data_IF_084807112957
#
_entry.id   IF_084807112957
#
_cell.length_a   1.000
_cell.length_b   1.000
_cell.length_c   1.000
_cell.angle_alpha   90.00
_cell.angle_beta   90.00
_cell.angle_gamma   90.00
#
_symmetry.space_group_name_H-M   'P 1'
#
loop_
_entity.id
_entity.type
_entity.pdbx_description
1 polymer ?
#
# COMPACT_ATOMS: atom_id res chain seq x y z
N UNK A 1 17.85 14.31 -77.69
CA UNK A 1 18.94 15.14 -77.28
C UNK A 1 18.81 15.99 -75.56
N UNK A 2 18.61 15.69 -74.40
CA UNK A 2 19.72 15.45 -73.52
C UNK A 2 19.63 14.04 -72.63
N UNK A 3 20.62 13.90 -72.52
CA UNK A 3 20.69 12.21 -71.67
C UNK A 3 21.17 12.98 -70.34
N UNK A 4 20.67 11.98 -68.93
CA UNK A 4 21.09 11.82 -67.76
C UNK A 4 20.20 10.64 -67.69
N UNK A 5 20.74 9.74 -67.01
CA UNK A 5 21.16 8.52 -66.24
C UNK A 5 21.81 9.13 -64.73
N UNK A 6 20.60 8.25 -63.88
CA UNK A 6 21.07 8.49 -62.17
C UNK A 6 20.42 7.73 -61.52
N UNK A 7 20.14 6.68 -61.33
CA UNK A 7 19.75 5.48 -59.96
C UNK A 7 20.18 6.24 -58.75
N UNK A 8 19.21 6.14 -57.99
CA UNK A 8 19.55 6.19 -56.27
C UNK A 8 18.09 5.88 -55.27
N UNK A 9 18.40 4.40 -54.86
CA UNK A 9 18.23 3.57 -53.75
C UNK A 9 16.65 3.51 -53.01
N UNK A 10 15.75 2.21 -53.06
CA UNK A 10 15.17 1.99 -52.32
C UNK A 10 15.20 2.26 -51.03
N UNK A 11 14.58 2.96 -50.15
CA UNK A 11 14.69 2.65 -48.60
C UNK A 11 13.19 2.34 -48.51
N UNK A 12 12.65 1.09 -47.98
CA UNK A 12 12.02 0.40 -47.33
C UNK A 12 12.31 0.87 -46.16
N UNK A 13 11.41 1.81 -45.65
CA UNK A 13 11.15 2.01 -44.01
C UNK A 13 10.53 0.90 -43.52
N UNK A 14 11.02 0.12 -43.09
CA UNK A 14 10.34 -0.51 -42.16
C UNK A 14 10.26 0.08 -41.04
N UNK A 15 9.27 0.75 -40.83
CA UNK A 15 8.88 1.54 -39.35
C UNK A 15 8.60 0.25 -38.25
N UNK A 16 9.30 0.16 -37.14
CA UNK A 16 9.34 -0.38 -36.10
C UNK A 16 8.78 0.25 -35.42
N UNK A 17 7.64 -0.43 -35.38
CA UNK A 17 6.72 0.08 -33.69
C UNK A 17 7.61 -0.15 -32.32
N UNK A 18 8.20 0.86 -32.38
CA UNK A 18 9.03 0.66 -31.06
C UNK A 18 7.82 0.83 -29.59
N UNK A 19 7.51 -0.30 -29.33
CA UNK A 19 6.48 -0.32 -28.14
C UNK A 19 7.70 0.13 -26.93
N UNK A 20 7.44 1.47 -26.42
CA UNK A 20 8.12 1.86 -25.42
C UNK A 20 7.44 0.94 -24.36
N UNK A 21 8.69 0.39 -23.72
CA UNK A 21 8.36 -0.63 -22.66
C UNK A 21 7.82 0.34 -21.38
N UNK A 22 7.06 0.81 -21.01
CA UNK A 22 7.00 1.48 -19.68
C UNK A 22 7.48 0.38 -18.73
N UNK A 23 8.52 1.39 -17.68
CA UNK A 23 9.47 0.73 -17.08
C UNK A 23 8.32 -0.73 -16.13
N UNK A 24 8.74 -1.62 -16.18
CA UNK A 24 7.70 -2.65 -15.50
C UNK A 24 7.88 -2.29 -13.70
N UNK A 25 6.81 -1.58 -13.25
CA UNK A 25 6.37 -1.57 -11.90
C UNK A 25 6.56 -2.35 -11.74
N UNK A 26 6.94 -3.06 -10.38
CA UNK A 26 6.37 -4.58 -9.83
C UNK A 26 5.52 -4.05 -9.83
N UNK A 27 4.43 -5.61 -10.38
CA UNK A 27 2.72 -5.20 -9.97
C UNK A 27 2.43 -5.49 -8.67
N UNK A 28 1.92 -4.26 -8.17
CA UNK A 28 1.26 -4.20 -6.49
C UNK A 28 0.90 -5.90 -6.26
N UNK A 29 1.11 -6.09 -5.07
CA UNK A 29 0.76 -7.42 -4.17
C UNK A 29 -1.05 -7.39 -3.89
N UNK A 30 -1.11 -9.35 -4.11
CA UNK A 30 -2.67 -8.56 -3.07
C UNK A 30 -2.75 -9.85 -2.30
N UNK A 31 -3.61 -9.51 -1.78
CA UNK A 31 -3.86 -10.35 -0.71
C UNK A 31 -5.67 -9.85 -0.24
N UNK A 32 -6.75 -11.25 -0.40
CA UNK A 32 -8.15 -11.20 0.27
C UNK A 32 -8.67 -9.88 -0.56
N UNK A 33 -8.96 -9.84 -1.82
CA UNK A 33 -8.90 -9.18 -3.20
C UNK A 33 -8.41 -7.64 -3.04
N UNK A 34 -7.74 -7.05 -1.75
CA UNK A 34 -6.92 -5.94 -1.87
C UNK A 34 -5.51 -6.17 -2.51
N UNK A 35 -4.84 -4.66 -3.32
CA UNK A 35 -3.91 -4.61 -3.97
C UNK A 35 -3.30 -3.18 -2.88
N UNK A 36 -1.81 -4.08 -2.83
CA UNK A 36 -1.00 -3.46 -1.71
C UNK A 36 0.42 -3.39 -1.93
N UNK A 37 1.42 -2.17 -1.74
CA UNK A 37 2.55 -1.93 -1.64
C UNK A 37 3.29 -3.10 -1.49
N UNK A 38 3.79 -4.28 -2.45
CA UNK A 38 4.78 -5.56 -1.49
C UNK A 38 5.84 -5.19 -0.80
N UNK A 39 6.29 -4.10 -0.89
CA UNK A 39 7.58 -4.00 0.10
C UNK A 39 7.00 -3.53 1.43
N UNK A 40 5.52 -2.81 1.44
CA UNK A 40 5.06 -2.71 3.02
C UNK A 40 4.66 -4.02 3.71
N UNK A 41 4.49 -4.93 2.96
CA UNK A 41 3.83 -6.32 3.42
C UNK A 41 2.46 -6.01 3.87
N UNK A 42 2.08 -7.00 4.47
CA UNK A 42 0.74 -6.69 5.28
C UNK A 42 1.29 -7.75 6.58
N UNK A 43 0.81 -6.60 7.85
CA UNK A 43 1.13 -6.40 9.16
C UNK A 43 -0.30 -7.45 9.68
N UNK A 44 0.19 -8.20 10.27
CA UNK A 44 -1.15 -9.36 10.99
C UNK A 44 -1.06 -8.59 12.66
N UNK A 45 -2.19 -9.06 13.19
CA UNK A 45 -2.24 -8.83 14.89
C UNK A 45 -3.63 -9.47 14.93
N UNK A 46 -3.25 -10.25 16.28
CA UNK A 46 -4.03 -10.80 17.05
C UNK A 46 -4.97 -10.76 17.86
N UNK A 47 -5.92 -10.79 17.23
CA UNK A 47 -7.37 -10.54 18.28
C UNK A 47 -8.07 -11.19 19.95
N UNK A 48 -8.73 -11.15 20.55
CA UNK A 48 -9.02 -12.32 21.50
C UNK A 48 -10.13 -13.07 20.88
N UNK A 49 -10.57 -13.91 21.78
CA UNK A 49 -11.04 -15.26 20.72
C UNK A 49 -10.54 -15.82 19.63
N UNK A 50 -9.08 -16.07 19.42
CA UNK A 50 -8.36 -16.21 18.31
C UNK A 50 -8.68 -15.60 16.82
N UNK A 51 -9.30 -14.57 16.86
CA UNK A 51 -9.81 -13.66 16.12
C UNK A 51 -7.97 -13.17 15.62
N UNK A 52 -7.83 -12.87 14.02
CA UNK A 52 -6.85 -11.94 13.46
C UNK A 52 -7.37 -10.70 12.77
N UNK A 53 -6.44 -9.77 12.28
CA UNK A 53 -6.52 -8.92 12.17
C UNK A 53 -5.28 -8.58 11.19
N UNK A 54 -5.74 -7.49 9.83
CA UNK A 54 -4.59 -7.51 8.74
C UNK A 54 -4.58 -6.14 8.85
N UNK A 55 -3.09 -5.59 8.58
CA UNK A 55 -2.93 -4.10 7.98
C UNK A 55 -1.98 -4.67 6.84
N UNK A 56 -2.70 -3.23 6.47
CA UNK A 56 -1.56 -3.31 4.92
C UNK A 56 -1.49 -1.57 4.53
N UNK A 57 -1.03 -1.22 3.54
CA UNK A 57 -0.94 0.15 3.34
C UNK A 57 -1.08 -0.59 1.40
N UNK A 58 -2.14 0.62 1.01
CA UNK A 58 -2.77 0.13 -0.55
C UNK A 58 -1.75 0.75 -1.34
N UNK A 59 -2.14 0.62 -2.74
CA UNK A 59 -1.70 1.14 -3.85
C UNK A 59 -1.81 3.09 -3.56
N UNK A 60 -2.70 3.55 -2.71
CA UNK A 60 -2.94 4.83 -3.13
C UNK A 60 -2.49 5.47 -1.24
N UNK A 61 -1.30 4.77 -0.99
CA UNK A 61 -0.70 4.97 0.38
C UNK A 61 -1.55 5.42 1.48
N UNK A 62 -3.16 4.60 1.73
CA UNK A 62 -3.77 4.85 2.71
C UNK A 62 -3.25 3.50 3.54
N UNK A 63 -4.03 3.68 4.95
CA UNK A 63 -4.05 2.32 5.66
C UNK A 63 -4.95 1.50 6.13
N UNK A 64 -5.07 0.21 5.47
CA UNK A 64 -6.88 -0.46 5.52
C UNK A 64 -6.11 -1.49 6.21
N UNK A 65 -7.33 -2.02 6.95
CA UNK A 65 -7.52 -3.31 8.11
C UNK A 65 -8.76 -4.06 7.33
N UNK A 66 -8.78 -5.14 7.76
CA UNK A 66 -9.52 -6.60 7.97
C UNK A 66 -9.32 -6.90 9.36
N UNK A 67 -10.37 -7.54 9.67
CA UNK A 67 -10.45 -8.76 10.61
C UNK A 67 -11.38 -10.15 10.48
N UNK A 68 -11.11 -10.75 11.31
CA UNK A 68 -12.01 -12.07 11.28
C UNK A 68 -13.52 -12.14 12.24
N UNK A 69 -14.73 -12.16 11.91
CA UNK A 69 -15.45 -12.62 13.12
C UNK A 69 -15.83 -14.24 12.69
N UNK A 70 -15.83 -14.90 13.91
CA UNK A 70 -16.13 -16.60 13.74
C UNK A 70 -15.39 -17.32 12.59
N UNK A 71 -14.17 -16.69 12.76
CA UNK A 71 -13.08 -17.47 11.32
C UNK A 71 -13.74 -17.33 10.08
N UNK A 72 -14.30 -15.92 9.64
CA UNK A 72 -14.73 -14.94 8.65
C UNK A 72 -14.10 -13.93 8.38
N UNK A 73 -13.63 -13.15 7.72
CA UNK A 73 -12.70 -12.51 7.04
C UNK A 73 -13.56 -10.97 6.36
N UNK A 74 -13.73 -10.11 7.46
CA UNK A 74 -14.52 -8.60 6.76
C UNK A 74 -14.15 -8.53 5.70
N UNK A 75 -14.43 -7.46 4.84
CA UNK A 75 -13.97 -6.70 4.01
C UNK A 75 -12.64 -5.82 4.63
N UNK A 76 -12.24 -4.92 3.75
CA UNK A 76 -11.06 -4.53 3.97
C UNK A 76 -11.88 -2.68 4.05
N UNK A 77 -11.03 -1.89 5.19
CA UNK A 77 -11.99 -1.26 5.88
C UNK A 77 -10.62 0.12 5.43
N UNK A 78 -10.78 0.94 5.68
CA UNK A 78 -9.76 2.00 5.79
C UNK A 78 -9.89 3.50 6.63
N UNK A 79 -8.52 3.00 6.94
CA UNK A 79 -8.10 3.92 8.19
C UNK A 79 -7.77 5.35 7.43
N UNK A 80 -7.83 5.45 6.67
CA UNK A 80 -7.42 6.85 5.80
C UNK A 80 -5.62 7.27 5.75
N UNK A 81 -5.31 8.06 5.58
CA UNK A 81 -3.78 8.56 6.13
C UNK A 81 -2.61 8.37 4.41
N UNK A 82 -1.67 9.02 4.69
CA UNK A 82 -0.60 8.63 3.73
C UNK A 82 0.46 8.12 4.11
N UNK A 83 0.87 7.54 4.01
CA UNK A 83 1.76 6.39 4.67
C UNK A 83 2.83 6.06 3.61
N UNK A 84 4.16 5.71 3.47
CA UNK A 84 5.40 5.64 3.18
C UNK A 84 6.59 4.64 4.12
N UNK A 85 5.80 4.15 4.63
CA UNK A 85 6.50 2.83 5.10
C UNK A 85 5.36 1.77 5.64
N UNK A 86 6.49 -0.13 5.70
CA UNK A 86 5.39 -0.69 6.82
C UNK A 86 4.72 -0.41 8.06
N UNK A 87 3.12 -0.94 8.16
CA UNK A 87 2.56 -0.96 9.29
C UNK A 87 3.58 -1.16 10.39
N UNK A 88 3.82 -0.65 11.83
CA UNK A 88 4.45 -1.51 12.75
C UNK A 88 2.98 -1.10 14.00
N UNK A 89 2.99 -2.27 15.02
CA UNK A 89 2.27 -2.10 15.96
C UNK A 89 2.61 -2.23 17.18
N UNK A 90 2.03 -0.96 17.88
CA UNK A 90 2.85 -0.87 19.10
C UNK A 90 1.51 -1.29 20.58
N UNK A 91 1.36 -2.28 21.33
CA UNK A 91 0.43 -2.61 21.98
C UNK A 91 0.46 -1.48 23.44
N UNK A 92 -0.46 -1.37 23.71
CA UNK A 92 -0.97 0.32 24.29
C UNK A 92 -1.76 -0.64 25.93
N UNK A 93 -1.35 -1.23 26.50
CA UNK A 93 -1.58 -2.14 27.98
C UNK A 93 -1.67 -0.90 28.75
N UNK A 94 -0.94 -0.25 28.76
CA UNK A 94 -1.02 1.12 29.86
C UNK A 94 -2.21 1.67 29.64
N UNK A 95 -2.97 1.85 28.67
CA UNK A 95 -4.17 2.52 28.19
C UNK A 95 -5.35 1.29 28.19
N UNK A 96 -5.39 0.30 27.89
CA UNK A 96 -6.48 -0.75 28.35
C UNK A 96 -5.75 -1.93 27.72
N UNK A 97 -6.37 -3.14 28.21
CA UNK A 97 -5.88 -4.48 27.54
C UNK A 97 -5.47 -5.06 26.34
N UNK A 98 -6.59 -4.14 25.82
CA UNK A 98 -6.10 -4.51 24.16
C UNK A 98 -6.27 -2.68 23.08
N UNK A 99 -5.71 -2.53 24.15
CA UNK A 99 -5.51 -1.21 23.01
C UNK A 99 -4.50 -1.13 22.57
N UNK A 100 -4.29 -0.58 21.37
CA UNK A 100 -2.88 -0.82 19.96
C UNK A 100 -2.74 0.73 19.26
N UNK A 101 -1.91 0.98 19.22
CA UNK A 101 -1.47 1.83 18.41
C UNK A 101 -1.19 1.08 17.17
N UNK A 102 -1.57 1.78 15.60
CA UNK A 102 0.00 1.55 14.72
C UNK A 102 -0.17 2.57 14.17
N UNK A 103 1.26 2.75 13.22
CA UNK A 103 2.19 3.90 13.38
C UNK A 103 3.04 3.28 11.67
N UNK A 104 3.25 4.55 11.07
CA UNK A 104 4.13 4.07 9.93
C UNK A 104 4.79 6.05 9.70
N UNK A 105 5.58 5.66 8.96
CA UNK A 105 6.58 6.99 8.54
C UNK A 105 5.76 7.66 7.01
N UNK A 106 5.60 9.09 7.53
CA UNK A 106 4.98 9.40 6.73
C UNK A 106 6.21 10.54 5.10
N UNK A 107 5.41 10.85 4.00
CA UNK A 107 6.44 11.04 3.03
C UNK A 107 7.23 12.30 3.78
N UNK A 108 6.83 12.96 4.87
CA UNK A 108 8.46 14.16 5.10
C UNK A 108 9.20 13.35 6.65
N UNK A 109 9.05 11.85 6.45
CA UNK A 109 9.87 11.23 7.59
C UNK A 109 9.48 11.02 8.60
N UNK A 110 8.50 11.58 9.39
CA UNK A 110 7.91 11.90 10.25
C UNK A 110 6.82 10.36 10.78
N UNK A 111 6.34 10.27 11.86
CA UNK A 111 5.70 8.91 12.32
C UNK A 111 4.51 9.84 12.63
N UNK A 112 3.54 9.12 12.02
CA UNK A 112 2.19 8.79 12.07
C UNK A 112 1.36 7.74 12.44
N UNK A 113 0.49 7.94 13.50
CA UNK A 113 -0.23 7.24 13.89
C UNK A 113 -1.82 7.28 14.38
N UNK A 114 -2.10 6.22 14.57
CA UNK A 114 -3.75 5.87 15.33
C UNK A 114 -3.81 5.01 16.47
N UNK A 115 -4.94 5.69 16.82
CA UNK A 115 -4.65 4.63 18.77
C UNK A 115 -6.07 4.48 18.63
N UNK A 116 -6.03 2.86 18.81
CA UNK A 116 -7.23 2.16 19.11
C UNK A 116 -7.48 1.64 20.46
N UNK A 117 -8.23 1.65 21.32
CA UNK A 117 -8.62 1.39 23.04
C UNK A 117 -9.44 0.37 23.36
N UNK A 118 -10.17 -0.63 22.63
CA UNK A 118 -10.17 -2.15 22.50
C UNK A 118 -11.13 -2.25 20.95
N UNK A 119 -10.71 -3.90 20.42
CA UNK A 119 -11.21 -4.48 19.69
C UNK A 119 -12.82 -3.95 19.41
N UNK A 120 -12.69 -3.66 18.14
CA UNK A 120 -14.21 -3.17 17.55
C UNK A 120 -14.54 -1.67 18.00
N UNK A 121 -13.63 -0.86 18.71
CA UNK A 121 -14.13 0.18 19.22
C UNK A 121 -13.24 1.45 17.86
N UNK A 122 -13.77 2.52 17.54
CA UNK A 122 -13.70 3.50 17.14
C UNK A 122 -11.90 3.72 16.87
N UNK A 123 -11.09 4.27 15.60
CA UNK A 123 -9.73 4.92 15.73
C UNK A 123 -9.80 6.25 16.28
N UNK A 124 -9.00 6.37 16.71
CA UNK A 124 -8.95 8.09 16.91
C UNK A 124 -8.08 8.66 15.74
N UNK A 125 -8.65 10.20 15.53
CA UNK A 125 -7.31 10.79 14.62
C UNK A 125 -6.02 10.50 14.37
N UNK A 126 -5.52 10.55 13.08
CA UNK A 126 -4.37 10.42 12.85
C UNK A 126 -3.32 11.47 13.68
N UNK A 127 -2.53 10.92 14.41
CA UNK A 127 -1.54 12.08 15.17
C UNK A 127 0.04 11.70 14.65
N UNK A 128 0.63 12.83 14.90
CA UNK A 128 2.24 13.21 14.40
C UNK A 128 2.78 12.94 16.04
N UNK A 129 3.61 11.54 15.28
CA UNK A 129 3.97 10.82 17.19
C UNK A 129 5.52 11.47 17.00
N UNK A 130 5.99 12.59 15.91
CA UNK A 130 7.01 13.09 15.82
C UNK A 130 7.42 14.46 15.75
N UNK A 131 6.67 15.25 15.79
CA UNK A 131 6.00 16.71 14.76
C UNK A 131 6.85 17.44 16.30
N UNK A 132 7.22 16.86 17.30
CA UNK A 132 8.37 17.72 18.31
C UNK A 132 9.68 18.41 17.81
#
# INVERSE_FOLDING_TARGET
MKKIKAAILAFAAVAGLAVAAAPAQAAPCSTGGAQYICEYGVTNHTLPGDQREQFLVGTDYAVWTRWTTNGQWSGWYSLGGTVWSKISIRERTDIAPHAILIYAKGSNTQTWGLLRTAPGADWSAWDCLSCG
#
